data_IF_816003821253
#
_entry.id   IF_816003821253
#
_cell.length_a   1.000
_cell.length_b   1.000
_cell.length_c   1.000
_cell.angle_alpha   90.00
_cell.angle_beta   90.00
_cell.angle_gamma   90.00
#
_symmetry.space_group_name_H-M   'P 1'
#
loop_
_entity.id
_entity.type
_entity.pdbx_description
1 polymer ?
#
# COMPACT_ATOMS: atom_id res chain seq x y z
N UNK A 1 -41.59 -40.81 32.11
CA UNK A 1 -40.08 -41.07 32.52
C UNK A 1 -39.68 -39.60 33.11
N UNK A 2 -39.70 -40.22 34.52
CA UNK A 2 -39.36 -39.27 36.12
C UNK A 2 -38.39 -37.96 36.16
N UNK A 3 -39.31 -36.81 36.81
CA UNK A 3 -38.90 -35.79 37.33
C UNK A 3 -37.59 -35.69 38.83
N UNK A 4 -36.88 -34.89 38.21
CA UNK A 4 -35.97 -34.51 39.62
C UNK A 4 -35.61 -33.13 39.62
N UNK A 5 -36.87 -32.01 40.12
CA UNK A 5 -36.82 -31.86 41.57
C UNK A 5 -35.33 -31.30 42.18
N UNK A 6 -35.06 -30.25 42.40
CA UNK A 6 -34.35 -29.64 43.86
C UNK A 6 -34.76 -28.65 43.75
N UNK A 7 -35.51 -28.52 45.30
CA UNK A 7 -36.52 -27.81 45.93
C UNK A 7 -35.49 -27.52 47.44
N UNK A 8 -35.90 -25.95 47.66
CA UNK A 8 -35.66 -25.25 48.60
C UNK A 8 -34.13 -25.25 49.81
N UNK A 9 -33.58 -23.94 49.93
CA UNK A 9 -33.95 -23.51 51.52
C UNK A 9 -33.91 -21.97 51.77
N UNK A 10 -35.26 -22.04 52.43
CA UNK A 10 -35.42 -20.76 52.90
C UNK A 10 -34.51 -19.75 53.37
N UNK A 11 -34.64 -18.31 53.60
CA UNK A 11 -34.45 -17.83 54.41
C UNK A 11 -34.91 -16.24 54.12
N UNK A 12 -36.37 -16.53 54.75
CA UNK A 12 -37.01 -14.70 55.30
C UNK A 12 -35.73 -14.03 55.94
N UNK A 13 -35.71 -12.70 55.45
CA UNK A 13 -35.17 -11.61 56.47
C UNK A 13 -36.39 -10.21 55.65
N UNK A 14 -37.13 -9.57 56.11
CA UNK A 14 -37.61 -8.66 55.81
C UNK A 14 -37.23 -7.30 56.53
N UNK A 15 -36.48 -6.41 55.50
CA UNK A 15 -35.97 -5.38 56.13
C UNK A 15 -36.68 -4.01 54.92
N UNK A 16 -37.76 -3.69 55.33
CA UNK A 16 -38.17 -2.08 54.72
C UNK A 16 -37.12 -0.99 55.05
N UNK A 17 -36.40 -0.91 53.84
CA UNK A 17 -35.46 0.36 53.93
C UNK A 17 -35.57 1.07 52.63
N UNK A 18 -36.52 2.05 51.93
CA UNK A 18 -36.06 2.79 51.56
C UNK A 18 -34.74 3.98 51.11
N UNK A 19 -33.90 3.54 49.69
CA UNK A 19 -33.37 4.90 49.08
C UNK A 19 -33.34 4.20 48.28
N UNK A 20 -34.26 5.28 47.21
CA UNK A 20 -33.86 5.68 46.11
C UNK A 20 -32.83 6.75 45.97
N UNK A 21 -31.57 6.19 45.60
CA UNK A 21 -30.78 6.51 45.15
C UNK A 21 -30.42 5.60 43.21
N UNK A 22 -31.20 6.56 42.45
CA UNK A 22 -30.85 6.96 41.27
C UNK A 22 -29.59 7.47 40.98
N UNK A 23 -28.16 6.84 40.94
CA UNK A 23 -27.09 7.36 40.12
C UNK A 23 -27.88 7.21 38.56
N UNK A 24 -27.82 8.61 37.94
CA UNK A 24 -27.62 8.88 36.68
C UNK A 24 -26.76 7.71 36.40
N UNK A 25 -27.35 6.81 35.61
CA UNK A 25 -26.71 5.76 34.70
C UNK A 25 -26.28 7.11 33.84
N UNK A 26 -25.09 7.44 33.97
CA UNK A 26 -24.39 8.53 32.72
C UNK A 26 -23.87 7.19 31.65
N UNK A 27 -25.01 7.28 30.55
CA UNK A 27 -24.44 6.41 29.31
C UNK A 27 -23.29 7.18 29.27
N UNK A 28 -22.36 6.58 29.19
CA UNK A 28 -21.57 6.58 28.65
C UNK A 28 -20.88 7.17 26.73
N UNK A 29 -22.32 8.32 26.32
CA UNK A 29 -22.13 8.79 24.83
C UNK A 29 -20.65 8.57 24.63
N UNK A 30 -20.08 7.82 22.97
CA UNK A 30 -19.18 7.82 22.64
C UNK A 30 -18.57 9.61 23.15
N UNK A 31 -17.64 9.56 23.54
CA UNK A 31 -16.86 10.98 23.25
C UNK A 31 -16.84 11.55 21.99
N UNK A 32 -16.84 12.40 21.57
CA UNK A 32 -16.83 12.89 19.95
C UNK A 32 -15.45 12.89 20.11
N UNK A 33 -15.00 12.10 19.15
CA UNK A 33 -12.95 11.88 18.46
C UNK A 33 -12.94 13.25 18.66
N UNK A 34 -12.29 13.41 18.74
CA UNK A 34 -11.37 15.11 18.79
C UNK A 34 -10.72 15.01 17.37
N UNK A 35 -10.83 16.33 16.17
CA UNK A 35 -9.98 16.50 15.50
C UNK A 35 -8.71 15.69 15.14
N UNK A 36 -8.17 15.88 16.48
CA UNK A 36 -6.30 15.52 16.56
C UNK A 36 -6.77 14.17 16.54
N UNK A 37 -7.32 13.12 16.87
CA UNK A 37 -7.17 11.71 16.55
C UNK A 37 -6.64 10.91 15.14
N UNK A 38 -7.90 11.60 14.16
CA UNK A 38 -8.06 11.35 12.64
C UNK A 38 -6.85 11.86 11.63
N UNK A 39 -6.10 12.75 12.35
CA UNK A 39 -4.87 13.41 11.71
C UNK A 39 -3.73 12.71 11.92
N UNK A 40 -3.56 12.27 13.54
CA UNK A 40 -2.79 11.25 14.17
C UNK A 40 -2.92 10.20 12.88
N UNK A 41 -3.98 9.05 13.19
CA UNK A 41 -4.22 8.07 12.46
C UNK A 41 -3.56 8.11 10.66
N UNK A 42 -3.96 9.09 10.36
CA UNK A 42 -3.53 9.29 9.06
C UNK A 42 -1.82 9.32 8.41
N UNK A 43 -1.10 10.24 9.52
CA UNK A 43 -0.28 9.91 9.63
C UNK A 43 0.71 8.79 10.27
N UNK A 44 -0.06 8.33 11.30
CA UNK A 44 0.66 7.18 11.78
C UNK A 44 0.60 5.90 10.76
N UNK A 45 -0.28 5.57 9.87
CA UNK A 45 -0.71 4.56 8.78
C UNK A 45 0.67 4.74 7.69
N UNK A 46 1.12 5.85 7.43
CA UNK A 46 1.92 6.27 6.20
C UNK A 46 3.28 4.97 6.14
N UNK A 47 3.89 4.18 5.22
CA UNK A 47 4.21 3.06 5.15
C UNK A 47 3.79 2.31 4.17
N UNK A 48 5.22 1.05 3.75
CA UNK A 48 4.36 -0.05 3.23
C UNK A 48 4.59 -1.16 4.38
N UNK A 49 3.32 -1.76 4.30
CA UNK A 49 3.25 -3.09 5.54
C UNK A 49 3.07 -4.14 4.53
N UNK A 50 3.92 -5.15 5.12
CA UNK A 50 4.29 -6.22 4.09
C UNK A 50 3.29 -7.46 5.34
N UNK A 51 2.20 -7.79 4.52
CA UNK A 51 1.48 -9.47 4.71
C UNK A 51 2.29 -10.75 4.87
N UNK A 52 2.60 -11.14 5.71
CA UNK A 52 3.31 -12.42 5.54
C UNK A 52 2.24 -13.27 5.95
N UNK A 53 2.19 -14.42 4.81
CA UNK A 53 1.15 -15.94 5.09
C UNK A 53 2.18 -16.63 5.89
N UNK A 54 1.15 -17.33 6.67
CA UNK A 54 1.94 -18.01 7.72
C UNK A 54 1.52 -19.34 7.31
N UNK A 55 1.04 -20.11 6.21
CA UNK A 55 0.97 -20.98 5.61
C UNK A 55 2.21 -21.63 5.00
N UNK A 56 2.82 -22.73 6.02
CA UNK A 56 4.37 -22.77 6.18
C UNK A 56 4.68 -23.89 5.12
N UNK A 57 4.55 -23.83 3.39
CA UNK A 57 4.61 -24.58 2.76
C UNK A 57 4.14 -23.80 1.58
N UNK A 58 5.71 -23.78 0.37
CA UNK A 58 6.26 -23.01 -0.26
C UNK A 58 6.62 -21.26 -0.11
N UNK A 59 7.22 -21.11 -1.07
CA UNK A 59 7.68 -19.81 -1.38
C UNK A 59 6.64 -18.48 -0.95
N UNK A 60 6.52 -17.79 0.24
CA UNK A 60 5.75 -16.77 0.66
C UNK A 60 5.08 -15.83 -0.60
N UNK A 61 3.57 -16.16 -0.64
CA UNK A 61 2.91 -14.94 -1.27
C UNK A 61 2.89 -13.85 -0.82
N UNK A 62 3.97 -12.67 -1.03
CA UNK A 62 3.79 -11.29 -0.22
C UNK A 62 2.91 -10.82 -0.94
N UNK A 63 2.11 -10.10 -0.04
CA UNK A 63 0.61 -8.98 -0.32
C UNK A 63 1.17 -7.72 0.14
N UNK A 64 0.97 -7.21 0.54
CA UNK A 64 1.07 -5.70 0.94
C UNK A 64 -0.01 -4.59 0.94
N UNK A 65 0.19 -3.57 2.04
CA UNK A 65 -0.85 -2.53 1.84
C UNK A 65 0.34 -1.15 2.09
N UNK A 66 -0.01 -0.54 1.32
CA UNK A 66 0.83 0.81 1.34
C UNK A 66 -0.03 1.85 1.63
N UNK A 67 0.71 3.15 2.23
CA UNK A 67 -0.38 4.45 2.15
C UNK A 67 0.90 5.28 2.13
N UNK A 68 0.63 6.51 1.37
CA UNK A 68 0.85 7.61 0.67
C UNK A 68 0.38 8.90 1.94
N UNK A 69 2.03 9.55 2.22
CA UNK A 69 1.48 10.86 2.57
C UNK A 69 0.23 11.81 1.80
N UNK A 70 -0.11 11.68 0.87
CA UNK A 70 -0.72 12.61 0.01
C UNK A 70 -2.52 11.74 -0.07
N UNK A 71 -2.45 10.88 1.20
CA UNK A 71 -3.58 9.68 1.14
C UNK A 71 -3.52 8.37 -0.11
N UNK A 72 -2.77 8.19 -0.87
CA UNK A 72 -2.91 7.43 -1.60
C UNK A 72 -2.67 6.17 -0.96
N UNK A 73 -3.25 4.99 -1.47
CA UNK A 73 -3.68 3.81 -0.84
C UNK A 73 -2.95 2.91 -2.33
N UNK A 74 -2.53 1.91 -1.77
CA UNK A 74 -1.92 0.63 -2.93
C UNK A 74 -1.96 -0.73 -2.13
N UNK A 75 -2.79 -1.90 -2.63
CA UNK A 75 -3.31 -2.86 -2.14
C UNK A 75 -2.73 -3.69 -3.01
N UNK A 76 -1.59 -4.98 -2.92
CA UNK A 76 -1.21 -5.92 -3.63
C UNK A 76 -1.54 -7.08 -3.11
N UNK A 77 -2.52 -7.97 -3.67
CA UNK A 77 -2.92 -8.94 -3.31
C UNK A 77 -1.89 -10.61 -4.14
N UNK A 78 -2.02 -11.79 -2.99
CA UNK A 78 -1.20 -13.38 -3.77
C UNK A 78 -2.24 -12.84 -4.79
N UNK A 79 -2.78 -13.08 -5.38
CA UNK A 79 -3.01 -12.68 -6.70
C UNK A 79 -2.79 -12.05 -7.68
N UNK A 80 -1.47 -11.15 -7.22
CA UNK A 80 -1.26 -9.90 -8.44
C UNK A 80 -1.73 -9.43 -8.81
N UNK A 81 -2.94 -8.79 -7.99
CA UNK A 81 -4.00 -7.91 -8.25
C UNK A 81 -3.51 -6.55 -7.59
N UNK A 82 -3.18 -5.81 -8.30
CA UNK A 82 -3.00 -4.09 -7.60
C UNK A 82 -4.21 -3.28 -7.74
N UNK A 83 -4.50 -2.92 -6.14
CA UNK A 83 -5.92 -1.66 -6.80
C UNK A 83 -4.95 -0.35 -5.98
N UNK A 84 -5.65 0.69 -6.32
CA UNK A 84 -5.32 1.55 -6.09
C UNK A 84 -6.33 3.16 -5.96
N UNK A 85 -6.10 3.47 -4.98
CA UNK A 85 -6.96 5.18 -4.46
C UNK A 85 -6.32 6.09 -3.87
N UNK A 86 -7.45 6.92 -3.51
CA UNK A 86 -7.54 7.76 -2.24
C UNK A 86 -8.16 6.81 -0.68
N UNK A 87 -7.80 6.92 0.45
CA UNK A 87 -8.23 7.38 1.56
C UNK A 87 -8.25 7.96 3.03
N UNK A 88 -9.43 7.69 3.39
CA UNK A 88 -8.93 9.38 4.38
C UNK A 88 -9.48 8.38 5.73
N UNK A 89 -9.21 8.97 6.88
CA UNK A 89 -8.97 8.51 8.61
C UNK A 89 -10.81 8.78 8.61
N UNK A 90 -11.54 7.95 9.05
CA UNK A 90 -12.46 8.15 9.44
C UNK A 90 -12.61 8.48 11.31
N UNK A 91 -11.79 7.84 12.08
CA UNK A 91 -11.76 7.84 13.30
C UNK A 91 -10.53 7.23 13.85
N UNK A 92 -9.80 7.28 14.59
CA UNK A 92 -8.61 6.72 15.55
C UNK A 92 -8.67 5.33 14.74
N UNK A 93 -9.62 4.75 14.30
CA UNK A 93 -8.98 2.84 14.28
C UNK A 93 -10.08 2.63 12.96
N UNK A 94 -10.31 3.63 12.23
CA UNK A 94 -10.89 3.39 10.94
C UNK A 94 -10.75 4.04 9.73
N UNK A 95 -10.43 3.62 8.32
CA UNK A 95 -9.93 4.51 7.25
C UNK A 95 -11.19 4.17 6.11
N UNK A 96 -11.44 4.76 5.18
CA UNK A 96 -12.10 4.00 3.83
C UNK A 96 -11.32 4.24 2.95
N UNK A 97 -11.15 3.52 2.39
CA UNK A 97 -10.21 2.88 1.03
C UNK A 97 -11.69 2.78 -0.50
N UNK A 98 -11.20 4.44 -1.21
CA UNK A 98 -12.10 4.75 -2.33
C UNK A 98 -12.83 3.64 -3.20
N UNK A 99 -13.38 3.47 -3.60
CA UNK A 99 -13.95 1.89 -4.64
C UNK A 99 -13.33 0.71 -4.26
N UNK A 100 -12.79 0.74 -2.98
CA UNK A 100 -11.74 -0.64 -2.65
C UNK A 100 -12.66 -1.04 -1.37
N UNK A 101 -13.26 -0.62 -0.29
CA UNK A 101 -13.79 -0.79 1.14
C UNK A 101 -13.58 -0.04 2.29
N UNK A 102 -13.14 -0.95 3.41
CA UNK A 102 -12.73 -0.30 4.55
C UNK A 102 -11.84 -1.01 5.22
N UNK A 103 -11.30 -0.60 6.28
CA UNK A 103 -10.06 -1.09 7.16
C UNK A 103 -10.62 -0.16 9.01
N UNK A 104 -10.69 -1.26 9.25
CA UNK A 104 -11.42 -1.04 11.02
C UNK A 104 -10.60 -1.97 11.94
N UNK A 105 -10.71 -1.41 13.54
CA UNK A 105 -9.48 -2.03 14.60
C UNK A 105 -8.44 -2.19 14.10
N UNK A 106 -7.98 -0.62 13.28
CA UNK A 106 -6.54 -0.54 13.40
C UNK A 106 -5.66 -0.22 14.73
N UNK A 107 -4.54 -1.42 14.83
CA UNK A 107 -3.73 -1.58 15.82
C UNK A 107 -2.51 -1.09 15.29
N UNK A 108 -1.86 -0.45 15.98
CA UNK A 108 -0.31 0.25 15.20
C UNK A 108 0.37 0.25 16.68
N UNK A 109 1.64 -0.83 16.90
CA UNK A 109 2.54 -1.41 17.62
C UNK A 109 4.19 -1.06 17.58
N UNK A 110 4.66 -0.06 17.26
CA UNK A 110 5.99 -0.23 16.81
C UNK A 110 5.96 -0.44 14.82
N UNK A 111 6.87 -1.90 14.39
CA UNK A 111 6.70 -1.81 13.09
C UNK A 111 5.99 -2.59 12.60
N UNK A 112 4.47 -2.90 13.79
CA UNK A 112 3.66 -4.16 13.48
C UNK A 112 2.07 -3.07 13.56
N UNK A 113 1.15 -3.85 12.30
CA UNK A 113 -0.28 -3.21 12.42
C UNK A 113 -1.19 -4.69 12.52
N UNK A 114 -1.85 -4.14 13.42
CA UNK A 114 -3.24 -5.48 13.13
C UNK A 114 -4.28 -4.73 12.80
N UNK A 115 -5.62 -5.15 11.73
CA UNK A 115 -6.87 -4.87 11.61
C UNK A 115 -7.58 -5.46 10.77
N UNK A 116 -8.71 -5.33 10.24
CA UNK A 116 -9.64 -6.14 9.73
C UNK A 116 -9.98 -5.47 8.18
N UNK A 117 -9.54 -5.61 7.13
CA UNK A 117 -9.94 -5.23 6.20
C UNK A 117 -11.51 -5.87 5.63
N UNK A 118 -12.25 -5.04 4.78
CA UNK A 118 -13.65 -5.54 4.37
C UNK A 118 -13.58 -4.80 3.23
N UNK A 119 -13.77 -5.84 2.06
CA UNK A 119 -13.79 -5.25 0.53
C UNK A 119 -14.68 -6.24 -0.28
N UNK A 120 -15.53 -6.34 -1.24
CA UNK A 120 -16.88 -7.19 -1.68
C UNK A 120 -17.49 -7.96 -0.60
N UNK A 121 -18.00 -7.14 0.68
CA UNK A 121 -18.80 -8.57 1.69
C UNK A 121 -17.79 -9.35 2.61
N UNK A 122 -16.76 -8.84 1.89
CA UNK A 122 -15.60 -9.94 2.99
C UNK A 122 -14.73 -9.09 3.93
N UNK A 123 -14.54 -10.09 4.89
CA UNK A 123 -13.49 -9.36 6.04
C UNK A 123 -12.77 -10.18 6.17
N UNK A 124 -11.11 -10.16 6.32
CA UNK A 124 -9.81 -10.14 6.27
C UNK A 124 -9.60 -9.73 7.68
N UNK A 125 -9.24 -10.72 8.23
CA UNK A 125 -8.18 -10.10 9.89
C UNK A 125 -6.67 -10.11 8.72
N UNK A 126 -5.74 -9.14 9.65
CA UNK A 126 -4.67 -9.17 8.59
C UNK A 126 -3.29 -8.28 9.83
N UNK A 127 -2.45 -8.99 9.49
CA UNK A 127 -1.01 -8.86 10.30
C UNK A 127 -0.18 -8.43 9.61
N UNK A 128 0.46 -7.35 9.37
CA UNK A 128 1.80 -7.09 8.41
C UNK A 128 2.56 -6.24 9.50
N UNK A 129 3.86 -6.33 8.72
CA UNK A 129 5.11 -5.73 9.68
C UNK A 129 5.39 -4.49 8.42
N UNK A 130 5.90 -3.41 9.32
CA UNK A 130 6.65 -2.36 8.28
C UNK A 130 7.73 -2.73 7.32
N UNK A 131 7.38 -2.05 5.90
CA UNK A 131 8.90 -2.18 5.57
C UNK A 131 9.77 -1.25 5.96
N UNK A 132 10.88 -1.55 5.70
CA UNK A 132 12.26 -0.67 6.06
C UNK A 132 11.56 0.13 4.50
N UNK A 133 11.65 1.69 4.61
CA UNK A 133 11.97 2.98 4.04
C UNK A 133 13.23 2.34 3.10
N UNK A 134 13.70 3.28 1.54
CA UNK A 134 14.62 3.34 1.13
C UNK A 134 15.11 4.60 1.70
N UNK A 135 16.68 4.89 1.77
CA UNK A 135 17.56 5.39 2.29
C UNK A 135 16.74 7.04 2.41
N UNK A 136 16.50 7.70 3.46
CA UNK A 136 16.06 8.67 3.16
C UNK A 136 16.50 10.46 2.50
N UNK A 137 17.17 9.89 1.46
CA UNK A 137 18.38 10.85 1.26
C UNK A 137 17.40 11.93 0.19
N UNK A 138 17.83 12.93 0.15
CA UNK A 138 17.18 13.89 -0.91
C UNK A 138 16.75 13.81 -2.40
N UNK A 139 18.11 12.69 -2.57
CA UNK A 139 17.83 11.87 -4.03
C UNK A 139 16.19 10.56 -3.98
N UNK A 140 16.10 10.62 -2.88
CA UNK A 140 14.60 9.72 -3.07
C UNK A 140 13.77 10.36 -2.88
N UNK A 141 13.65 11.34 -2.01
CA UNK A 141 13.01 12.18 -1.66
C UNK A 141 12.24 12.88 -3.18
N UNK A 142 13.57 13.79 -4.13
CA UNK A 142 13.31 14.03 -5.24
C UNK A 142 12.67 13.21 -6.37
N UNK A 143 13.60 11.81 -6.35
CA UNK A 143 12.64 10.37 -7.21
C UNK A 143 11.16 10.42 -6.58
N UNK A 144 10.68 10.27 -5.65
CA UNK A 144 9.58 10.01 -4.93
C UNK A 144 8.18 10.50 -5.11
N UNK A 145 8.20 10.88 -6.38
CA UNK A 145 6.94 11.31 -7.20
C UNK A 145 6.19 10.29 -8.11
N UNK A 146 4.99 11.47 -8.64
CA UNK A 146 4.63 9.99 -9.85
C UNK A 146 5.30 11.26 -11.29
N UNK A 147 5.41 10.18 -11.84
CA UNK A 147 6.09 10.72 -13.33
C UNK A 147 5.32 10.29 -14.39
N UNK A 148 5.33 11.04 -15.40
CA UNK A 148 4.80 10.44 -16.22
C UNK A 148 5.80 10.62 -17.91
N UNK A 149 5.55 9.35 -18.83
CA UNK A 149 6.43 9.13 -20.05
C UNK A 149 6.36 10.23 -20.73
N UNK A 150 7.60 10.99 -21.67
CA UNK A 150 7.18 11.82 -22.50
C UNK A 150 7.12 10.80 -23.99
N UNK A 151 6.75 11.44 -24.98
CA UNK A 151 7.37 10.97 -26.35
C UNK A 151 8.42 11.40 -27.15
N UNK A 152 9.78 11.89 -26.08
CA UNK A 152 11.12 12.69 -26.21
C UNK A 152 11.99 10.90 -25.51
N UNK A 153 12.80 11.26 -26.99
CA UNK A 153 13.82 10.00 -26.92
C UNK A 153 13.01 8.34 -27.05
N UNK A 154 13.29 7.18 -26.58
CA UNK A 154 12.89 6.06 -26.93
C UNK A 154 11.26 6.10 -26.64
N UNK A 155 10.52 7.21 -25.39
CA UNK A 155 9.47 7.12 -24.95
C UNK A 155 8.30 6.91 -25.97
N UNK A 156 8.75 7.35 -27.13
CA UNK A 156 7.97 8.03 -28.68
C UNK A 156 7.28 6.44 -29.09
N UNK A 157 7.99 5.47 -28.86
CA UNK A 157 7.59 4.26 -29.73
C UNK A 157 6.53 3.51 -28.61
N UNK A 158 7.00 3.66 -27.26
CA UNK A 158 6.14 3.06 -26.62
C UNK A 158 4.81 3.64 -26.35
N UNK A 159 4.21 4.98 -26.67
CA UNK A 159 3.30 6.14 -26.73
C UNK A 159 2.85 6.19 -28.39
N UNK A 160 3.01 5.76 -28.82
CA UNK A 160 2.85 5.98 -30.79
C UNK A 160 2.70 4.64 -31.57
N UNK A 161 3.71 3.44 -30.91
CA UNK A 161 3.95 2.69 -31.94
C UNK A 161 4.05 1.18 -30.99
N UNK A 162 2.55 0.57 -31.17
CA UNK A 162 1.98 -0.15 -29.48
C UNK A 162 1.58 -1.28 -30.12
N UNK A 163 2.19 -1.63 -31.26
CA UNK A 163 2.18 -3.53 -31.89
C UNK A 163 1.94 -4.39 -30.37
N UNK A 164 2.46 -4.49 -29.39
CA UNK A 164 2.97 -4.64 -28.26
C UNK A 164 1.57 -4.98 -27.10
N UNK A 165 1.17 -4.22 -27.30
CA UNK A 165 -0.36 -3.82 -26.52
C UNK A 165 -1.29 -3.71 -27.41
N UNK A 166 -2.59 -4.73 -26.85
CA UNK A 166 -4.10 -4.95 -27.66
C UNK A 166 -4.60 -3.23 -27.57
N UNK A 167 -4.20 -2.27 -27.07
CA UNK A 167 -5.58 -1.26 -26.57
C UNK A 167 -4.26 0.10 -27.03
N UNK A 168 -5.06 1.59 -27.45
CA UNK A 168 -4.09 2.01 -27.92
C UNK A 168 -3.28 2.84 -26.35
N UNK A 169 -2.09 3.11 -26.08
CA UNK A 169 -1.93 3.51 -25.30
C UNK A 169 -1.76 4.86 -25.28
N UNK A 170 -2.27 5.93 -24.16
CA UNK A 170 -2.71 7.39 -24.01
C UNK A 170 -1.37 8.29 -23.47
N UNK A 171 -1.10 7.19 -21.76
CA UNK A 171 -0.05 7.95 -21.12
C UNK A 171 0.24 6.70 -20.17
N UNK A 172 1.64 6.81 -20.04
CA UNK A 172 2.20 5.96 -19.07
C UNK A 172 2.98 6.47 -17.95
N UNK A 173 2.19 6.24 -16.90
CA UNK A 173 3.22 6.65 -15.58
C UNK A 173 3.69 6.04 -14.50
N UNK A 174 4.77 6.67 -13.60
CA UNK A 174 5.49 6.08 -12.82
C UNK A 174 5.32 6.89 -11.37
N UNK A 175 5.29 5.77 -10.42
CA UNK A 175 5.59 5.86 -9.13
C UNK A 175 6.50 5.57 -8.51
N UNK A 176 7.54 5.92 -8.25
CA UNK A 176 8.94 5.53 -7.24
C UNK A 176 7.88 6.05 -5.47
N UNK A 177 7.42 5.03 -4.50
CA UNK A 177 7.30 5.07 -3.15
C UNK A 177 8.58 5.50 -2.50
N UNK A 178 8.76 5.88 -1.14
CA UNK A 178 10.12 5.94 -0.39
C UNK A 178 9.63 4.71 0.61
N UNK A 179 9.12 3.98 0.19
CA UNK A 179 8.97 2.76 1.05
C UNK A 179 9.51 1.68 0.23
N UNK A 180 9.91 2.17 -1.13
CA UNK A 180 10.44 0.75 -1.88
C UNK A 180 9.06 0.75 -3.19
N UNK A 181 8.44 0.83 -3.12
CA UNK A 181 7.73 0.47 -4.53
C UNK A 181 7.96 1.15 -5.40
N UNK A 182 7.78 0.63 -6.78
CA UNK A 182 7.08 1.39 -8.03
C UNK A 182 6.10 0.35 -8.66
N UNK A 183 5.63 1.56 -9.04
CA UNK A 183 4.16 1.10 -9.86
C UNK A 183 4.25 2.29 -11.23
N UNK A 184 4.11 1.65 -12.28
CA UNK A 184 3.63 1.77 -13.39
C UNK A 184 2.55 1.53 -13.52
N UNK A 185 1.70 2.51 -14.67
CA UNK A 185 0.77 2.29 -14.85
C UNK A 185 0.33 2.71 -16.10
N UNK A 186 -0.44 1.92 -17.18
CA UNK A 186 -0.36 2.41 -17.98
C UNK A 186 -2.48 2.46 -18.56
N UNK A 187 -2.45 3.84 -19.20
CA UNK A 187 -3.39 4.18 -19.24
C UNK A 187 -4.13 4.13 -21.08
N UNK A 188 -5.32 4.09 -21.74
CA UNK A 188 -5.94 3.61 -22.43
C UNK A 188 -7.35 4.64 -22.49
N UNK A 189 -7.62 5.79 -23.33
CA UNK A 189 -8.68 6.66 -23.02
C UNK A 189 -8.68 7.02 -21.37
N UNK A 190 -8.33 7.31 -20.96
CA UNK A 190 -7.62 8.05 -19.78
C UNK A 190 -8.24 7.01 -18.41
N UNK A 191 -8.77 6.10 -18.86
CA UNK A 191 -8.75 4.96 -17.64
C UNK A 191 -7.40 3.67 -17.68
N UNK A 192 -7.08 3.51 -16.45
CA UNK A 192 -5.70 2.42 -16.51
C UNK A 192 -5.98 1.23 -16.75
N UNK A 193 -5.76 0.73 -18.08
CA UNK A 193 -5.70 -0.43 -18.44
C UNK A 193 -4.58 -1.55 -18.08
N UNK A 194 -3.18 -1.45 -17.59
CA UNK A 194 -2.67 -2.50 -17.15
C UNK A 194 -1.84 -1.50 -15.66
N UNK A 195 -1.40 -2.07 -14.65
CA UNK A 195 -0.83 -1.47 -13.59
C UNK A 195 0.53 -2.86 -13.39
N UNK A 196 1.52 -2.28 -13.02
CA UNK A 196 2.57 -3.22 -12.62
C UNK A 196 3.25 -3.08 -11.15
N UNK A 197 3.64 -3.82 -10.72
CA UNK A 197 4.39 -3.09 -9.37
C UNK A 197 5.72 -3.86 -9.35
N UNK A 198 6.50 -3.17 -8.71
CA UNK A 198 7.79 -4.15 -8.28
C UNK A 198 8.76 -3.20 -7.41
N UNK A 199 9.66 -4.19 -6.33
CA UNK A 199 10.39 -3.41 -5.62
C UNK A 199 11.39 -2.73 -6.28
N UNK A 200 12.30 -1.21 -5.33
CA UNK A 200 13.23 -1.14 -5.74
C UNK A 200 13.84 -0.69 -4.93
N UNK A 201 15.23 0.15 -5.08
CA UNK A 201 16.07 0.67 -4.03
C UNK A 201 17.17 1.13 -4.99
N UNK A 202 18.02 2.48 -4.35
CA UNK A 202 19.35 2.78 -4.81
C UNK A 202 20.42 1.31 -4.81
N UNK A 203 21.31 1.21 -5.93
CA UNK A 203 22.35 0.57 -5.68
C UNK A 203 23.23 0.47 -4.56
N UNK A 204 23.79 -0.16 -4.13
CA UNK A 204 24.33 -0.06 -2.65
C UNK A 204 25.65 0.48 -3.41
N UNK A 205 26.71 0.43 -4.26
CA UNK A 205 27.74 0.89 -4.64
C UNK A 205 27.97 2.10 -5.93
N UNK A 206 27.11 2.17 -6.85
CA UNK A 206 26.82 3.07 -8.02
C UNK A 206 25.85 4.26 -7.35
N UNK A 207 26.18 5.06 -7.19
CA UNK A 207 25.17 6.33 -6.82
C UNK A 207 24.29 6.76 -8.06
N UNK A 208 24.70 6.65 -9.03
CA UNK A 208 23.48 6.55 -10.76
C UNK A 208 22.56 5.54 -10.81
N UNK A 209 22.44 4.73 -9.80
CA UNK A 209 21.48 2.93 -10.38
C UNK A 209 20.53 2.96 -9.36
N UNK A 210 19.49 2.86 -9.89
CA UNK A 210 18.38 2.00 -9.55
C UNK A 210 18.62 0.77 -9.76
N UNK A 211 18.01 -0.10 -8.19
CA UNK A 211 17.96 -1.71 -8.77
C UNK A 211 16.75 -2.23 -8.88
N UNK A 212 15.71 -3.02 -9.15
CA UNK A 212 14.64 -3.75 -9.43
C UNK A 212 14.48 -5.33 -9.02
N UNK A 213 13.52 -5.65 -8.10
CA UNK A 213 13.38 -7.10 -8.18
C UNK A 213 11.94 -7.14 -7.67
N UNK A 214 11.16 -8.70 -8.35
CA UNK A 214 10.21 -8.77 -8.21
C UNK A 214 9.86 -9.00 -6.61
N UNK A 215 8.38 -9.36 -6.14
CA UNK A 215 8.42 -10.02 -4.59
C UNK A 215 8.69 -11.50 -4.69
N UNK A 216 9.33 -11.72 -3.64
CA UNK A 216 9.99 -13.40 -3.54
C UNK A 216 11.10 -13.83 -4.42
N UNK A 217 11.48 -12.52 -5.18
CA UNK A 217 12.83 -12.70 -6.01
C UNK A 217 13.83 -12.51 -5.27
N UNK A 218 15.24 -13.04 -5.74
CA UNK A 218 16.46 -12.51 -5.43
C UNK A 218 16.77 -11.59 -6.34
N UNK A 219 17.55 -10.31 -5.43
CA UNK A 219 18.02 -9.24 -6.55
C UNK A 219 19.16 -9.56 -6.96
N UNK A 220 19.84 -9.49 -7.89
CA UNK A 220 20.96 -9.20 -8.39
C UNK A 220 21.43 -7.43 -9.03
N UNK A 221 22.12 -7.27 -8.44
CA UNK A 221 22.43 -5.38 -8.81
C UNK A 221 23.12 -5.47 -9.69
N UNK A 222 23.86 -6.06 -10.17
CA UNK A 222 25.05 -6.11 -11.69
C UNK A 222 24.12 -6.06 -12.80
N UNK A 223 22.88 -6.34 -12.64
CA UNK A 223 22.26 -7.04 -14.12
C UNK A 223 20.67 -6.31 -14.26
N UNK A 224 19.80 -6.15 -12.73
CA UNK A 224 18.65 -5.55 -12.71
C UNK A 224 18.68 -4.12 -12.36
N UNK A 225 19.17 -3.21 -12.70
CA UNK A 225 19.11 -1.98 -12.76
C UNK A 225 19.03 -0.91 -13.73
N UNK A 226 18.66 0.33 -13.32
CA UNK A 226 17.92 1.18 -14.49
C UNK A 226 19.33 2.52 -14.04
N UNK A 227 20.40 3.15 -14.73
CA UNK A 227 20.79 4.18 -14.64
C UNK A 227 19.99 5.17 -14.80
N UNK A 228 20.09 6.25 -13.58
CA UNK A 228 19.68 8.33 -13.64
C UNK A 228 20.82 8.76 -14.01
N UNK A 229 20.23 9.59 -15.20
CA UNK A 229 20.98 10.58 -16.00
C UNK A 229 20.89 12.02 -15.75
N UNK A 230 19.85 12.10 -15.31
CA UNK A 230 19.31 13.66 -14.89
C UNK A 230 18.16 13.10 -13.48
N UNK A 231 17.91 13.48 -12.80
CA UNK A 231 16.98 13.70 -11.83
C UNK A 231 16.89 15.15 -10.83
N UNK A 232 15.89 16.10 -11.43
CA UNK A 232 15.48 17.16 -10.85
C UNK A 232 14.26 17.23 -10.61
N UNK A 233 13.49 18.55 -9.85
CA UNK A 233 12.24 18.70 -9.22
C UNK A 233 11.23 18.31 -10.61
N UNK A 234 11.58 18.24 -12.04
CA UNK A 234 10.68 18.33 -12.95
C UNK A 234 10.70 17.36 -13.87
N UNK A 235 12.33 16.65 -14.05
CA UNK A 235 12.31 15.78 -14.92
C UNK A 235 13.37 15.00 -14.32
N UNK A 236 12.82 13.66 -15.08
CA UNK A 236 14.24 12.15 -14.81
C UNK A 236 14.37 11.56 -16.20
N UNK A 237 15.59 11.64 -16.47
CA UNK A 237 16.07 10.67 -17.39
C UNK A 237 16.77 9.20 -17.11
N UNK A 238 16.33 8.46 -17.66
CA UNK A 238 17.10 6.79 -17.37
C UNK A 238 17.22 6.98 -18.72
N UNK A 239 18.28 5.48 -18.26
CA UNK A 239 19.19 4.57 -19.23
C UNK A 239 18.56 3.53 -19.05
N UNK A 240 18.05 2.51 -19.83
CA UNK A 240 17.54 0.74 -19.81
C UNK A 240 18.55 -0.07 -21.02
N UNK A 241 19.03 -0.90 -20.64
CA UNK A 241 19.64 -1.77 -21.80
C UNK A 241 18.67 -2.93 -22.01
N UNK A 242 17.98 -3.22 -23.02
CA UNK A 242 17.41 -4.77 -23.26
C UNK A 242 18.13 -5.43 -24.10
N UNK A 243 17.71 -6.60 -23.74
CA UNK A 243 18.53 -7.63 -25.14
C UNK A 243 17.24 -7.48 -26.46
N UNK A 244 18.03 -7.57 -27.42
CA UNK A 244 17.40 -7.95 -28.54
C UNK A 244 17.49 -9.57 -29.43
N UNK A 245 16.68 -9.53 -30.38
CA UNK A 245 16.38 -10.94 -30.43
C UNK A 245 17.85 -12.10 -30.61
N UNK A 246 19.12 -11.49 -31.06
CA UNK A 246 19.90 -11.89 -30.76
C UNK A 246 20.79 -11.75 -29.87
N UNK A 247 20.34 -11.76 -28.65
CA UNK A 247 20.77 -11.07 -27.32
C UNK A 247 22.02 -10.17 -26.75
N UNK A 248 22.11 -9.40 -28.09
CA UNK A 248 22.60 -7.57 -27.66
C UNK A 248 21.70 -6.71 -26.91
N UNK A 249 23.11 -5.94 -26.31
CA UNK A 249 22.03 -4.79 -25.30
C UNK A 249 21.88 -3.68 -26.41
N UNK A 250 20.82 -3.33 -26.18
CA UNK A 250 20.57 -2.24 -26.73
C UNK A 250 19.83 -0.95 -25.65
N UNK A 251 20.48 -0.15 -25.72
CA UNK A 251 20.46 1.10 -24.86
C UNK A 251 18.97 1.57 -25.46
N UNK A 252 18.17 2.09 -24.39
CA UNK A 252 16.84 2.82 -24.32
C UNK A 252 17.04 3.85 -23.36
N UNK A 253 16.80 5.23 -24.07
CA UNK A 253 16.71 6.26 -23.12
C UNK A 253 15.07 7.28 -22.82
N UNK A 254 14.67 6.77 -21.91
CA UNK A 254 13.23 7.68 -21.35
C UNK A 254 13.67 8.94 -20.83
N UNK A 255 12.56 10.00 -20.83
CA UNK A 255 12.78 11.17 -20.16
C UNK A 255 11.41 11.20 -19.44
N UNK A 256 10.96 11.95 -18.28
CA UNK A 256 9.91 11.86 -18.03
C UNK A 256 9.64 12.96 -17.15
N UNK A 257 8.31 13.67 -16.92
CA UNK A 257 8.21 14.40 -16.26
C UNK A 257 6.76 14.41 -15.27
N UNK A 258 7.46 15.20 -14.20
CA UNK A 258 6.81 15.23 -12.91
C UNK A 258 4.95 15.63 -12.61
N UNK A 259 4.25 14.74 -12.44
CA UNK A 259 2.81 15.25 -12.10
C UNK A 259 2.35 16.56 -11.54
#
# INVERSE_FOLDING_TARGET
MKRIVFTNLFFLFAFALLFQSCSKDSKDMPQPETPNEKGKLQSDIVGKWIIQSSSGRTTADEAFLEFLSDSTFLVYNVSQTLATGKFNAISATEISLDKFGSIKEIKISQDKISLKLTYSAKTLTITANKSAAVDTSDKTKLLSHLWSLTADQDGASILTNNSQWEKPVDKVTFLFTSSGTYLAQIFSKGEVFESQTINWKWHSTKSDRLVFWTMGSTLNEERDYVIIRELTTSTLKTLEYHKDDNGVDQPANYVFKRL
#
